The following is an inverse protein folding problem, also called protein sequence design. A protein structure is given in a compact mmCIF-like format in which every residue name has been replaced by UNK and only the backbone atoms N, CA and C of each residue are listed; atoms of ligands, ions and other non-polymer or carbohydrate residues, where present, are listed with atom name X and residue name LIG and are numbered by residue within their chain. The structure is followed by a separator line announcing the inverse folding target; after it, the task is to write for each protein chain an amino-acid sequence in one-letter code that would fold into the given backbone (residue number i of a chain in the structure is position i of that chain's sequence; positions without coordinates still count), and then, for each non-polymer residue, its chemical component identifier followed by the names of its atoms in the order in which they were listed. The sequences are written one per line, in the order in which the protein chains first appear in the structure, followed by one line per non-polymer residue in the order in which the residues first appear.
data_IF_577450738821
#
_entry.id   IF_577450738821
#
_cell.length_a   1.000
_cell.length_b   1.000
_cell.length_c   1.000
_cell.angle_alpha   90.00
_cell.angle_beta   90.00
_cell.angle_gamma   90.00
#
_symmetry.space_group_name_H-M   'P 1'
#
loop_
_entity.id
_entity.type
_entity.pdbx_description
1 polymer ?
#
# COMPACT_ATOMS: atom_id res chain seq x y z
N UNK A 1 19.84 11.57 -10.53
CA UNK A 1 19.55 12.93 -9.43
C UNK A 1 19.42 12.03 -8.40
N UNK A 2 19.43 12.90 -6.96
CA UNK A 2 19.76 12.47 -5.69
C UNK A 2 18.15 12.38 -5.52
N UNK A 3 18.04 11.28 -4.19
CA UNK A 3 16.52 12.14 -3.42
C UNK A 3 16.83 12.77 -2.38
N UNK A 4 16.29 13.49 -1.85
CA UNK A 4 16.85 14.69 -0.75
C UNK A 4 15.29 14.60 0.05
N UNK A 5 15.59 15.11 1.31
CA UNK A 5 14.44 15.65 2.24
C UNK A 5 13.80 16.90 2.05
N UNK A 6 12.40 17.00 2.00
CA UNK A 6 11.67 18.38 2.35
C UNK A 6 10.68 18.57 3.43
N UNK A 7 10.75 19.53 4.21
CA UNK A 7 9.76 19.57 5.06
C UNK A 7 8.42 19.91 4.33
N UNK A 8 7.46 19.75 4.37
CA UNK A 8 6.28 20.51 3.93
C UNK A 8 5.34 21.25 5.14
N UNK A 9 4.54 22.24 4.55
CA UNK A 9 3.88 22.73 5.16
C UNK A 9 2.92 22.17 5.98
N UNK A 10 2.38 22.63 7.60
CA UNK A 10 1.89 22.30 8.44
C UNK A 10 0.52 21.72 7.64
N UNK A 11 -0.18 20.62 8.85
CA UNK A 11 -1.36 20.57 8.60
C UNK A 11 -2.20 20.91 9.39
N UNK A 12 -3.33 21.31 8.49
CA UNK A 12 -4.94 22.44 8.62
C UNK A 12 -5.79 21.67 9.83
N UNK A 13 -6.38 21.66 10.72
CA UNK A 13 -7.07 21.51 11.37
C UNK A 13 -6.85 20.05 12.11
N UNK A 14 -5.64 19.86 12.13
CA UNK A 14 -4.81 18.40 12.76
C UNK A 14 -4.88 18.85 14.15
N UNK A 15 -5.68 18.06 15.22
CA UNK A 15 -5.88 17.70 16.80
C UNK A 15 -6.78 16.75 17.26
N UNK A 16 -6.81 15.96 18.59
CA UNK A 16 -7.60 14.78 18.80
C UNK A 16 -8.97 15.21 18.48
N UNK A 17 -9.03 14.15 17.92
CA UNK A 17 -10.65 13.80 17.56
C UNK A 17 -11.23 14.49 16.00
N UNK A 18 -10.01 15.47 15.70
CA UNK A 18 -10.18 16.25 14.61
C UNK A 18 -9.79 15.78 13.20
N UNK A 19 -9.83 15.43 11.99
CA UNK A 19 -9.41 15.34 10.98
C UNK A 19 -8.36 16.66 10.36
N UNK A 20 -6.77 15.98 10.11
CA UNK A 20 -5.87 16.73 9.77
C UNK A 20 -5.94 17.00 8.10
N UNK A 21 -6.00 18.11 7.59
CA UNK A 21 -5.55 17.86 6.21
C UNK A 21 -4.45 18.89 5.60
N UNK A 22 -3.52 18.26 4.91
CA UNK A 22 -2.49 18.58 4.32
C UNK A 22 -2.35 18.77 2.83
N UNK A 23 -2.86 20.07 1.86
CA UNK A 23 -2.49 19.90 0.54
C UNK A 23 -0.99 19.71 0.10
N UNK A 24 -0.43 18.83 -0.59
CA UNK A 24 0.88 18.52 -1.03
C UNK A 24 0.79 19.12 -2.02
N UNK A 25 1.79 19.78 -2.20
CA UNK A 25 2.39 21.18 -3.72
C UNK A 25 2.48 20.19 -4.55
N UNK A 26 2.72 20.42 -5.67
CA UNK A 26 2.85 20.07 -7.47
C UNK A 26 4.35 20.49 -7.67
N UNK A 27 5.01 19.69 -8.27
CA UNK A 27 6.77 19.69 -8.43
C UNK A 27 7.26 18.71 -8.71
N UNK A 28 7.95 17.69 -7.57
CA UNK A 28 8.67 17.14 -7.63
C UNK A 28 7.97 15.58 -7.58
N UNK A 29 8.89 14.51 -7.85
CA UNK A 29 8.35 13.04 -7.60
C UNK A 29 8.35 13.11 -6.03
N UNK A 30 7.25 12.39 -5.54
CA UNK A 30 7.64 11.65 -4.21
C UNK A 30 7.45 10.46 -4.05
N UNK A 31 8.43 9.92 -3.38
CA UNK A 31 9.16 8.91 -3.02
C UNK A 31 8.32 8.08 -1.66
N UNK A 32 7.64 8.85 -0.42
CA UNK A 32 7.62 9.17 0.80
C UNK A 32 7.05 9.75 1.64
N UNK A 33 6.43 10.04 2.25
CA UNK A 33 6.29 11.01 3.38
C UNK A 33 6.17 10.44 4.67
N UNK A 34 6.77 10.89 5.23
CA UNK A 34 7.18 10.93 6.78
C UNK A 34 6.79 11.50 7.84
N UNK A 35 5.34 10.89 8.18
CA UNK A 35 4.86 11.58 9.91
C UNK A 35 5.77 11.72 10.93
N UNK A 36 6.53 12.48 11.54
CA UNK A 36 7.08 13.19 12.41
C UNK A 36 5.85 13.52 13.85
N UNK A 37 5.53 12.80 14.77
CA UNK A 37 3.83 12.94 15.88
C UNK A 37 4.56 12.38 17.03
N UNK A 38 3.93 12.69 17.90
CA UNK A 38 3.60 12.16 19.21
C UNK A 38 2.42 11.41 19.00
N UNK A 39 1.79 10.81 18.39
CA UNK A 39 0.48 10.01 18.18
C UNK A 39 1.13 8.89 18.06
N UNK A 40 0.35 7.44 18.39
CA UNK A 40 0.47 6.33 18.56
C UNK A 40 -0.19 5.60 17.20
N UNK A 41 0.16 4.52 16.79
CA UNK A 41 -0.03 4.11 15.55
C UNK A 41 -1.78 3.71 15.74
N UNK A 42 -2.19 3.41 16.78
CA UNK A 42 -3.62 2.94 17.35
C UNK A 42 -4.26 4.83 17.05
N UNK A 43 -3.42 5.79 17.25
CA UNK A 43 -4.49 6.95 17.38
C UNK A 43 -4.74 7.40 15.84
N UNK A 44 -4.12 7.25 14.75
CA UNK A 44 -4.19 7.56 13.39
C UNK A 44 -5.44 6.56 13.17
N UNK A 45 -6.38 7.28 13.42
CA UNK A 45 -7.89 5.82 12.84
C UNK A 45 -7.65 5.51 11.13
N UNK A 46 -7.42 6.87 10.31
CA UNK A 46 -7.65 6.77 8.84
C UNK A 46 -6.31 7.50 8.66
N UNK A 47 -6.22 7.83 7.68
CA UNK A 47 -4.85 8.10 6.35
C UNK A 47 -5.20 7.92 5.01
N UNK A 48 -5.41 8.90 4.26
CA UNK A 48 -5.57 9.04 3.24
C UNK A 48 -4.85 10.11 2.48
N UNK A 49 -4.29 9.70 0.95
CA UNK A 49 -4.14 10.15 0.21
C UNK A 49 -4.97 10.45 -1.31
N UNK A 50 -5.10 11.59 -0.87
CA UNK A 50 -6.23 12.44 -2.79
C UNK A 50 -5.61 12.47 -3.53
N UNK A 51 -5.64 12.07 -5.28
CA UNK A 51 -5.36 12.57 -6.30
C UNK A 51 -6.08 12.94 -6.92
N UNK A 52 -6.65 14.54 -7.29
CA UNK A 52 -7.59 14.49 -7.83
C UNK A 52 -9.01 14.09 -7.73
N UNK A 53 -9.50 13.61 -6.41
CA UNK A 53 -10.47 13.51 -5.57
C UNK A 53 -10.69 12.06 -5.84
N UNK A 54 -9.55 10.93 -6.25
CA UNK A 54 -9.69 9.83 -6.06
C UNK A 54 -8.78 10.08 -4.85
N UNK A 55 -9.18 8.80 -3.67
CA UNK A 55 -8.22 8.33 -3.26
C UNK A 55 -7.43 7.34 -3.62
N UNK A 56 -6.48 7.39 -3.60
CA UNK A 56 -5.06 6.50 -3.79
C UNK A 56 -4.30 5.54 -2.55
N UNK A 57 -4.69 5.61 -1.27
CA UNK A 57 -3.97 5.76 -0.13
C UNK A 57 -5.22 5.58 0.76
N UNK A 58 -5.98 4.62 1.35
CA UNK A 58 -6.31 4.14 2.46
C UNK A 58 -5.86 3.23 3.66
N UNK A 59 -5.47 4.07 4.31
CA UNK A 59 -4.71 3.49 5.60
C UNK A 59 -4.67 3.72 7.16
N UNK A 60 -4.33 2.79 7.87
CA UNK A 60 -4.33 3.23 9.30
C UNK A 60 -3.19 3.56 9.90
N UNK A 61 -2.84 4.17 11.22
CA UNK A 61 -1.28 3.88 11.18
C UNK A 61 -0.61 2.71 11.80
N UNK A 62 -1.22 1.78 12.62
CA UNK A 62 -1.00 0.41 12.41
C UNK A 62 -0.49 -0.19 10.88
N UNK A 63 -1.39 0.10 10.10
CA UNK A 63 -0.78 -0.74 8.57
C UNK A 63 0.28 0.03 8.10
N UNK A 64 0.71 1.64 8.58
CA UNK A 64 1.71 1.94 8.05
C UNK A 64 3.03 1.32 8.83
N UNK A 65 3.27 1.28 10.28
CA UNK A 65 4.19 -0.16 10.65
C UNK A 65 3.91 -1.38 10.59
N UNK A 66 2.73 -2.80 9.70
CA UNK A 66 3.01 -3.60 9.14
C UNK A 66 3.73 -3.42 7.93
N UNK A 67 3.64 -2.35 6.96
CA UNK A 67 4.07 -2.77 5.79
C UNK A 67 5.94 -2.06 5.72
N UNK A 68 5.98 -1.17 6.75
CA UNK A 68 7.00 -1.17 6.96
C UNK A 68 8.29 -2.53 8.01
N UNK A 69 7.81 -3.30 8.88
CA UNK A 69 8.16 -4.25 9.39
C UNK A 69 7.79 -5.52 8.64
N UNK A 70 6.98 -5.70 7.44
CA UNK A 70 6.88 -6.87 6.58
C UNK A 70 8.29 -6.55 5.81
N UNK A 71 8.67 -4.88 5.56
CA UNK A 71 10.14 -5.06 4.42
C UNK A 71 11.10 -4.68 5.36
N UNK A 72 11.43 -5.47 6.80
CA UNK A 72 12.35 -5.67 7.55
C UNK A 72 12.98 -3.99 8.17
N UNK A 73 11.89 -3.25 8.36
CA UNK A 73 12.68 -1.46 8.64
C UNK A 73 11.77 -1.57 9.91
N UNK A 74 12.42 -1.27 10.86
CA UNK A 74 11.90 -0.72 12.20
C UNK A 74 11.77 0.36 12.30
N UNK A 75 10.39 0.18 13.30
CA UNK A 75 9.59 1.51 13.23
C UNK A 75 10.44 2.18 14.31
N UNK A 76 10.41 3.43 14.05
CA UNK A 76 10.87 4.32 14.80
C UNK A 76 9.50 5.14 15.50
N UNK A 77 9.35 5.47 17.06
CA UNK A 77 8.64 5.68 17.68
C UNK A 77 8.59 7.46 17.07
N UNK A 78 6.88 7.89 16.80
CA UNK A 78 6.77 9.32 16.69
C UNK A 78 6.73 9.26 15.03
N UNK A 79 7.65 8.41 14.24
CA UNK A 79 7.76 8.34 12.77
C UNK A 79 7.11 7.63 11.96
N UNK A 80 6.39 7.68 11.09
CA UNK A 80 5.75 6.76 10.21
C UNK A 80 5.64 7.33 8.88
N UNK A 81 6.21 5.97 8.02
CA UNK A 81 5.89 6.43 6.76
C UNK A 81 5.05 5.65 5.72
N UNK A 82 4.43 6.90 4.54
CA UNK A 82 3.54 6.70 3.77
C UNK A 82 4.54 6.14 2.32
N UNK A 83 4.56 4.79 1.75
CA UNK A 83 5.40 4.78 0.26
C UNK A 83 4.89 4.87 -0.70
N UNK A 84 5.40 5.09 -1.28
CA UNK A 84 4.86 5.74 -2.98
C UNK A 84 5.99 4.90 -3.97
N UNK A 85 7.29 4.61 -3.31
CA UNK A 85 8.18 4.11 -4.31
C UNK A 85 8.62 2.56 -3.22
N UNK A 86 9.18 1.65 -4.12
CA UNK A 86 8.97 -0.02 -3.47
C UNK A 86 10.69 0.20 -2.71
N UNK A 87 10.67 1.06 -1.93
CA UNK A 87 12.34 0.71 -1.46
C UNK A 87 13.09 -0.93 -1.31
N UNK A 88 12.21 -1.69 -1.23
CA UNK A 88 13.13 -3.35 -1.54
C UNK A 88 13.09 -3.99 -2.66
N UNK A 89 13.01 -3.00 -3.41
CA UNK A 89 12.96 -3.11 -4.97
C UNK A 89 14.80 -3.33 -5.12
N UNK A 90 15.28 -4.60 -6.49
CA UNK A 90 16.64 -4.32 -6.32
C UNK A 90 17.27 -3.08 -7.30
N UNK A 91 16.53 -2.85 -8.08
CA UNK A 91 17.07 -2.15 -8.77
C UNK A 91 16.86 -0.65 -9.03
N UNK A 92 17.94 0.48 -9.29
CA UNK A 92 16.98 1.57 -8.91
C UNK A 92 16.02 1.96 -9.77
N UNK A 93 15.90 1.35 -11.07
CA UNK A 93 14.53 2.01 -11.57
C UNK A 93 12.94 1.16 -10.82
N UNK A 94 13.46 -0.33 -10.56
CA UNK A 94 12.54 -0.49 -9.71
C UNK A 94 11.94 0.62 -8.27
N UNK A 95 13.22 0.64 -7.26
CA UNK A 95 12.52 1.43 -6.43
C UNK A 95 11.83 2.53 -6.85
N UNK A 96 12.31 3.69 -7.86
CA UNK A 96 11.75 4.72 -8.29
C UNK A 96 10.14 4.41 -8.98
N UNK A 97 9.86 3.21 -9.38
CA UNK A 97 8.92 3.04 -10.62
C UNK A 97 7.21 3.63 -10.11
N UNK A 98 7.22 3.65 -8.64
CA UNK A 98 6.16 3.70 -8.68
C UNK A 98 6.23 5.06 -7.28
N UNK A 99 7.03 5.49 -7.32
CA UNK A 99 6.97 7.38 -7.14
C UNK A 99 6.03 8.05 -7.49
N UNK A 100 4.98 8.48 -6.61
CA UNK A 100 4.09 9.78 -7.08
C UNK A 100 4.36 10.99 -8.21
N UNK A 101 4.58 10.37 -9.34
CA UNK A 101 4.82 11.68 -9.58
C UNK A 101 3.80 13.15 -10.02
N UNK A 102 4.03 14.34 -9.78
CA UNK A 102 2.84 15.30 -9.54
C UNK A 102 2.49 16.02 -11.24
N UNK A 103 1.77 16.14 -12.02
CA UNK A 103 1.61 16.98 -12.55
C UNK A 103 1.13 18.71 -12.59
N UNK A 104 1.20 19.53 -13.28
CA UNK A 104 0.24 20.62 -12.95
C UNK A 104 -0.78 20.52 -13.05
N UNK A 105 -1.82 21.08 -11.84
CA UNK A 105 -2.92 21.11 -11.73
C UNK A 105 -3.39 19.85 -11.07
N UNK A 106 -2.37 18.92 -10.31
CA UNK A 106 -2.73 18.00 -9.61
C UNK A 106 -3.56 18.66 -8.57
N UNK A 107 -4.62 18.39 -7.66
CA UNK A 107 -5.16 18.63 -6.22
C UNK A 107 -4.53 17.21 -5.82
N UNK A 108 -3.77 17.30 -4.73
CA UNK A 108 -3.29 16.23 -3.78
C UNK A 108 -3.35 16.18 -2.49
N UNK A 109 -4.27 15.82 -1.53
CA UNK A 109 -4.02 16.09 0.01
C UNK A 109 -3.63 14.97 0.90
N UNK A 110 -2.93 15.02 1.98
CA UNK A 110 -2.91 14.14 2.75
C UNK A 110 -4.05 14.57 3.90
N UNK A 111 -5.15 13.55 4.22
CA UNK A 111 -5.87 13.42 5.19
C UNK A 111 -5.65 12.61 6.47
N UNK A 112 -5.96 13.06 7.32
CA UNK A 112 -5.37 12.01 8.76
C UNK A 112 -6.51 12.16 9.61
N UNK A 113 -7.44 11.46 10.25
CA UNK A 113 -8.42 11.26 11.55
C UNK A 113 -7.66 10.66 12.56
N UNK A 114 -7.54 11.18 13.65
CA UNK A 114 -6.98 11.41 15.01
C UNK A 114 -8.16 10.99 15.68
N UNK A 115 -7.91 10.24 16.76
CA UNK A 115 -9.15 9.36 17.94
C UNK A 115 -8.78 10.71 18.84
N UNK A 116 -10.00 10.34 19.40
CA UNK A 116 -10.25 11.58 20.41
C UNK A 116 -9.66 11.04 21.90
N UNK A 117 -8.73 12.12 22.83
CA UNK A 117 -8.21 11.96 24.10
C UNK A 117 -9.03 13.02 24.71
N UNK A 118 -8.72 12.32 26.21
CA UNK A 118 -8.65 13.02 27.16
C UNK A 118 -8.77 14.62 27.27
N UNK A 119 -9.21 15.49 28.06
CA UNK A 119 -8.77 17.38 28.05
C UNK A 119 -7.79 17.30 28.22
N UNK A 120 -6.89 16.88 29.37
CA UNK A 120 -5.13 16.56 29.76
C UNK A 120 -4.51 16.16 28.63
N UNK A 121 -4.65 15.59 27.87
CA UNK A 121 -3.80 14.69 27.45
C UNK A 121 -2.33 15.87 26.44
N UNK A 122 -1.53 15.34 25.96
CA UNK A 122 -0.88 16.50 25.92
C UNK A 122 -1.11 16.34 24.66
N UNK A 123 -1.21 17.95 23.81
CA UNK A 123 -1.69 18.40 22.48
C UNK A 123 -1.04 17.66 21.22
N UNK A 124 -2.06 17.60 20.38
CA UNK A 124 -1.54 16.39 19.64
C UNK A 124 0.14 17.82 18.41
N UNK A 125 0.81 16.96 18.06
CA UNK A 125 1.97 17.43 17.77
C UNK A 125 2.15 16.50 16.19
N UNK A 126 2.15 17.03 15.13
CA UNK A 126 2.09 16.55 14.01
C UNK A 126 3.02 17.42 12.68
N UNK A 127 4.37 17.17 11.80
CA UNK A 127 5.36 17.88 11.09
C UNK A 127 4.93 16.36 10.15
N UNK A 128 4.93 16.94 8.81
CA UNK A 128 5.16 15.64 7.66
C UNK A 128 6.08 16.16 7.15
N UNK A 129 6.96 15.30 6.90
CA UNK A 129 8.46 15.54 5.87
C UNK A 129 8.03 14.44 4.28
N UNK A 130 9.26 15.11 3.50
CA UNK A 130 8.65 14.16 2.03
C UNK A 130 9.95 13.80 1.14
N UNK A 131 10.21 12.69 0.67
CA UNK A 131 11.55 12.36 -0.06
C UNK A 131 11.36 12.53 -1.24
N UNK A 132 12.05 13.22 -1.78
CA UNK A 132 11.56 14.04 -3.32
C UNK A 132 13.01 13.17 -4.56
N UNK A 133 12.50 13.57 -5.35
CA UNK A 133 13.08 13.66 -6.16
C UNK A 133 12.82 14.86 -7.17
N UNK A 134 13.23 15.14 -8.74
CA UNK A 134 13.56 16.18 -9.44
C UNK A 134 11.53 16.15 -9.76
N UNK A 135 11.47 16.92 -10.73
CA UNK A 135 9.98 16.52 -11.33
C UNK A 135 10.34 15.54 -12.48
N UNK A 136 9.27 15.20 -12.93
CA UNK A 136 8.91 14.24 -13.82
C UNK A 136 7.95 14.64 -14.96
N UNK A 137 8.65 14.61 -16.45
CA UNK A 137 7.79 15.32 -17.29
C UNK A 137 6.31 14.41 -18.08
N UNK A 138 5.86 13.71 -17.16
CA UNK A 138 4.39 12.93 -17.26
C UNK A 138 4.31 11.35 -16.36
N UNK A 139 3.41 11.86 -15.67
CA UNK A 139 3.15 10.16 -14.21
C UNK A 139 2.68 9.13 -15.79
N UNK A 140 3.19 8.00 -15.31
CA UNK A 140 2.53 6.95 -16.21
C UNK A 140 2.14 6.30 -15.03
N UNK A 141 2.52 5.95 -14.02
CA UNK A 141 1.89 4.91 -12.99
C UNK A 141 1.58 6.35 -11.84
N UNK A 142 0.45 5.28 -11.41
CA UNK A 142 -0.06 6.15 -9.83
C UNK A 142 0.21 4.79 -8.92
N UNK A 143 0.79 4.68 -7.99
CA UNK A 143 0.93 3.78 -7.03
C UNK A 143 -0.38 3.87 -6.14
N UNK A 144 -1.17 2.84 -5.33
CA UNK A 144 -1.96 2.54 -4.90
C UNK A 144 -1.70 2.20 -3.95
N UNK A 145 -2.36 1.99 -2.32
CA UNK A 145 -3.10 1.14 -1.05
C UNK A 145 -4.44 1.16 -1.10
N UNK A 146 -5.41 0.30 -1.28
CA UNK A 146 -6.97 0.13 -0.52
C UNK A 146 -7.02 -0.97 -0.23
N UNK A 147 -8.39 -0.96 0.92
CA UNK A 147 -9.03 -2.09 1.25
C UNK A 147 -9.94 -2.35 0.73
N UNK A 148 -9.85 -3.85 0.31
CA UNK A 148 -11.39 -4.73 0.06
C UNK A 148 -11.56 -5.69 1.63
N UNK A 149 -12.24 -6.33 1.23
CA UNK A 149 -12.96 -7.20 2.28
C UNK A 149 -13.87 -7.99 1.55
N UNK A 150 -13.27 -9.28 1.96
CA UNK A 150 -13.78 -10.46 1.46
C UNK A 150 -14.50 -11.62 2.42
N UNK A 151 -16.16 -11.36 2.32
CA UNK A 151 -16.83 -12.32 2.77
C UNK A 151 -16.22 -13.89 2.96
N UNK A 152 -16.48 -14.08 4.58
CA UNK A 152 -15.62 -15.51 4.73
C UNK A 152 -16.56 -16.20 6.12
N UNK A 153 -17.54 -16.46 5.19
CA UNK A 153 -18.71 -17.07 6.50
C UNK A 153 -18.86 -18.38 6.47
N UNK A 154 -17.50 -19.51 6.38
CA UNK A 154 -17.29 -21.29 6.12
C UNK A 154 -16.06 -20.91 6.86
N UNK A 155 -15.94 -21.99 7.89
CA UNK A 155 -14.88 -22.89 8.01
C UNK A 155 -14.28 -23.73 6.64
N UNK A 156 -12.91 -23.80 6.60
CA UNK A 156 -12.50 -24.34 5.39
C UNK A 156 -12.03 -23.02 3.71
N UNK A 157 -12.94 -23.61 2.71
CA UNK A 157 -12.58 -22.41 1.50
C UNK A 157 -13.63 -21.41 1.68
N UNK A 158 -12.95 -20.19 1.62
CA UNK A 158 -13.57 -18.98 1.07
C UNK A 158 -13.19 -18.49 -0.18
N UNK A 159 -13.95 -17.65 -1.07
CA UNK A 159 -13.73 -17.15 -2.14
C UNK A 159 -14.15 -15.49 -2.06
N UNK A 160 -13.49 -14.95 -3.24
CA UNK A 160 -13.09 -13.82 -3.16
C UNK A 160 -12.66 -13.73 -4.53
N UNK A 161 -13.66 -13.05 -5.34
CA UNK A 161 -13.51 -12.69 -6.89
C UNK A 161 -14.08 -11.42 -7.18
N UNK A 162 -14.33 -10.46 -6.34
CA UNK A 162 -14.81 -8.92 -6.61
C UNK A 162 -13.75 -8.02 -5.90
N UNK A 163 -12.49 -8.10 -6.63
CA UNK A 163 -11.38 -7.62 -6.31
C UNK A 163 -11.27 -6.40 -8.19
N UNK A 164 -11.25 -5.52 -7.85
CA UNK A 164 -11.47 -4.12 -8.80
C UNK A 164 -9.75 -4.69 -10.14
N UNK A 165 -10.41 -4.92 -11.18
CA UNK A 165 -9.91 -5.46 -12.26
C UNK A 165 -9.68 -4.62 -13.35
N UNK A 166 -8.47 -4.42 -14.07
CA UNK A 166 -8.47 -3.68 -15.54
C UNK A 166 -7.36 -3.79 -15.86
N UNK A 167 -7.56 -3.69 -17.34
CA UNK A 167 -5.88 -4.03 -17.73
C UNK A 167 -4.39 -2.85 -17.62
N UNK A 168 -4.98 -2.07 -16.93
CA UNK A 168 -4.59 -0.74 -16.27
C UNK A 168 -4.08 -1.17 -14.83
N UNK A 169 -4.23 -1.75 -14.01
CA UNK A 169 -4.01 -2.17 -13.07
C UNK A 169 -3.62 -3.69 -12.63
N UNK A 170 -2.48 -3.52 -11.92
CA UNK A 170 -1.69 -4.48 -11.65
C UNK A 170 -1.15 -4.55 -10.07
N UNK A 171 -1.37 -6.04 -9.32
CA UNK A 171 -0.72 -5.76 -7.67
C UNK A 171 0.48 -6.18 -7.20
N UNK A 172 0.93 -5.52 -6.69
CA UNK A 172 2.51 -5.65 -6.09
C UNK A 172 2.39 -6.63 -4.82
N UNK A 173 1.27 -6.02 -3.29
CA UNK A 173 0.74 -7.38 -2.65
C UNK A 173 -0.71 -7.24 -2.12
N UNK A 174 -0.59 -8.43 -1.93
CA UNK A 174 -2.32 -8.45 -0.87
C UNK A 174 -2.10 -8.50 0.58
N UNK A 175 -2.81 -8.15 1.36
CA UNK A 175 -2.20 -8.75 2.68
C UNK A 175 -3.55 -8.77 3.62
N UNK A 176 -4.14 -10.30 3.20
CA UNK A 176 -5.48 -10.74 3.79
C UNK A 176 -5.13 -10.91 5.44
N UNK A 177 -5.98 -9.85 6.14
CA UNK A 177 -5.89 -9.91 7.71
C UNK A 177 -6.79 -10.50 8.46
N UNK A 178 -6.10 -11.96 8.36
CA UNK A 178 -6.79 -12.56 9.50
C UNK A 178 -5.69 -13.89 9.73
N UNK A 179 -5.26 -14.56 11.18
CA UNK A 179 -4.23 -15.21 11.46
C UNK A 179 -4.87 -16.70 11.82
N UNK A 180 -5.60 -17.27 11.31
CA UNK A 180 -6.24 -18.86 11.25
C UNK A 180 -6.27 -18.75 9.60
N UNK A 181 -5.82 -18.14 8.45
CA UNK A 181 -5.52 -18.70 7.00
C UNK A 181 -4.43 -19.49 7.40
N UNK A 182 -4.78 -20.66 6.19
CA UNK A 182 -3.70 -21.75 6.35
C UNK A 182 -2.99 -21.92 4.80
N UNK A 183 -4.08 -21.41 3.90
CA UNK A 183 -3.29 -21.42 2.35
C UNK A 183 -4.00 -20.44 1.88
N UNK A 184 -3.51 -20.09 0.49
CA UNK A 184 -4.14 -19.37 -0.41
C UNK A 184 -3.76 -19.72 -2.03
N UNK A 185 -4.76 -20.05 -2.58
CA UNK A 185 -5.01 -19.74 -4.36
C UNK A 185 -5.20 -18.77 -4.89
N UNK A 186 -4.97 -18.96 -6.12
CA UNK A 186 -5.09 -17.83 -6.97
C UNK A 186 -5.73 -18.49 -8.77
N UNK A 187 -6.89 -18.58 -8.47
CA UNK A 187 -7.19 -18.83 -10.54
C UNK A 187 -7.50 -17.75 -11.24
N UNK A 188 -7.44 -18.09 -12.45
CA UNK A 188 -7.33 -17.00 -13.60
C UNK A 188 -7.86 -17.68 -14.62
N UNK A 189 -8.99 -17.32 -15.19
CA UNK A 189 -9.83 -17.62 -16.49
C UNK A 189 -9.27 -19.56 -16.45
N UNK A 190 -9.68 -20.25 -15.14
CA UNK A 190 -9.61 -21.51 -14.37
C UNK A 190 -8.62 -22.07 -14.94
N UNK A 191 -7.45 -21.11 -14.78
CA UNK A 191 -5.62 -21.72 -14.53
C UNK A 191 -5.72 -20.94 -13.30
N UNK A 192 -4.74 -22.14 -12.88
CA UNK A 192 -4.14 -21.81 -11.36
C UNK A 192 -2.50 -20.94 -11.56
N UNK A 193 -2.73 -19.77 -11.08
CA UNK A 193 -1.80 -18.63 -10.67
C UNK A 193 -0.61 -18.67 -9.89
N UNK A 194 -1.26 -19.14 -9.04
CA UNK A 194 -0.53 -19.20 -7.82
C UNK A 194 -1.45 -20.00 -6.17
N UNK A 195 -0.88 -21.53 -5.69
CA UNK A 195 -0.82 -22.08 -5.00
C UNK A 195 0.46 -22.02 -3.41
N UNK A 196 -0.12 -21.80 -2.26
CA UNK A 196 0.91 -21.87 -1.24
C UNK A 196 0.02 -22.19 0.47
N UNK A 197 0.51 -22.69 1.18
CA UNK A 197 0.35 -22.65 2.18
C UNK A 197 1.24 -21.50 2.99
N UNK A 198 0.81 -21.59 4.09
CA UNK A 198 1.38 -20.36 5.32
C UNK A 198 2.88 -20.79 5.27
N UNK A 199 2.97 -22.58 5.70
CA UNK A 199 4.69 -22.53 5.50
C UNK A 199 5.68 -21.94 4.37
N UNK A 200 4.63 -22.59 3.07
CA UNK A 200 5.71 -22.17 1.98
C UNK A 200 6.01 -20.95 1.67
N UNK A 201 4.60 -19.96 2.04
CA UNK A 201 4.49 -18.71 1.47
C UNK A 201 5.59 -17.76 2.55
N UNK A 202 5.93 -17.92 4.01
CA UNK A 202 6.52 -17.51 4.48
C UNK A 202 8.05 -17.99 4.66
N UNK A 203 7.98 -18.95 3.84
CA UNK A 203 9.52 -19.65 3.81
C UNK A 203 10.33 -18.80 2.30
N UNK A 204 9.50 -18.67 1.58
CA UNK A 204 9.73 -18.24 0.33
C UNK A 204 9.95 -16.28 0.78
N UNK A 205 9.07 -15.68 1.58
CA UNK A 205 9.07 -14.10 1.80
C UNK A 205 10.33 -13.87 3.21
N UNK A 206 10.74 -15.14 4.14
CA UNK A 206 12.46 -14.76 4.74
C UNK A 206 13.38 -14.95 3.97
N UNK A 207 13.16 -15.74 2.66
CA UNK A 207 14.19 -15.96 2.02
C UNK A 207 14.52 -14.60 1.10
N UNK A 208 13.27 -13.92 0.81
CA UNK A 208 13.77 -12.60 0.26
C UNK A 208 13.72 -11.33 1.27
N UNK A 209 14.47 -11.78 2.36
CA UNK A 209 14.39 -10.41 3.09
C UNK A 209 12.96 -9.58 3.34
N UNK A 210 12.09 -10.16 3.63
CA UNK A 210 10.41 -10.06 4.26
C UNK A 210 10.51 -10.56 5.57
N UNK A 211 9.59 -10.27 6.77
CA UNK A 211 9.24 -10.53 8.13
C UNK A 211 7.56 -10.65 7.67
N UNK A 212 7.38 -12.09 7.61
CA UNK A 212 5.42 -12.32 7.50
C UNK A 212 5.27 -11.89 9.16
N UNK A 213 4.25 -10.87 8.96
CA UNK A 213 3.15 -10.26 10.23
C UNK A 213 2.48 -11.29 10.96
N UNK A 214 2.39 -11.09 12.03
CA UNK A 214 1.21 -11.27 12.89
C UNK A 214 0.01 -11.77 12.37
N UNK A 215 -0.85 -12.25 12.41
CA UNK A 215 -2.31 -12.03 11.69
C UNK A 215 -2.76 -11.89 10.38
N UNK A 216 -2.03 -11.68 9.74
CA UNK A 216 -1.80 -11.93 7.71
C UNK A 216 -1.01 -13.64 7.63
N UNK A 217 -1.87 -13.34 6.27
CA UNK A 217 -1.33 -14.09 5.36
C UNK A 217 -1.18 -12.78 4.06
N UNK A 218 0.49 -12.87 3.56
CA UNK A 218 0.89 -12.46 1.99
C UNK A 218 0.77 -12.75 0.77
N UNK A 219 0.49 -12.11 0.04
CA UNK A 219 0.80 -12.69 -1.29
C UNK A 219 0.95 -11.43 -2.02
N UNK A 220 2.99 -11.71 -1.87
CA UNK A 220 3.59 -10.78 -2.62
C UNK A 220 4.51 -10.98 -3.69
N UNK A 221 3.77 -11.31 -5.31
CA UNK A 221 4.33 -11.33 -6.17
C UNK A 221 5.71 -10.65 -6.73
N UNK A 222 6.00 -9.84 -6.20
CA UNK A 222 7.32 -9.24 -6.12
C UNK A 222 8.35 -9.18 -5.29
N UNK A 223 8.40 -10.04 -4.50
CA UNK A 223 8.65 -10.56 -3.01
C UNK A 223 10.49 -10.78 -3.42
N UNK A 224 11.11 -11.03 -4.89
CA UNK A 224 12.05 -11.27 -4.81
C UNK A 224 12.52 -9.53 -5.22
N UNK A 225 11.88 -8.99 -5.47
CA UNK A 225 12.30 -7.65 -5.72
C UNK A 225 12.58 -6.79 -6.71
N UNK A 226 11.74 -7.47 -8.07
CA UNK A 226 11.62 -7.52 -9.52
C UNK A 226 10.03 -6.30 -9.35
N UNK A 227 9.96 -5.47 -8.73
CA UNK A 227 8.83 -4.76 -8.77
C UNK A 227 8.37 -4.20 -10.21
N UNK A 228 8.81 -4.70 -11.63
CA UNK A 228 8.30 -4.07 -12.98
C UNK A 228 7.97 -5.46 -13.39
N UNK A 229 8.63 -6.63 -13.40
CA UNK A 229 8.35 -7.95 -14.21
C UNK A 229 7.31 -8.63 -13.41
N UNK A 230 7.46 -8.96 -11.97
CA UNK A 230 6.99 -9.87 -11.51
C UNK A 230 5.44 -9.06 -10.29
N UNK A 231 5.08 -7.81 -11.55
CA UNK A 231 3.81 -7.51 -11.07
C UNK A 231 2.93 -8.28 -11.22
N UNK A 232 1.54 -8.68 -10.43
CA UNK A 232 0.52 -9.42 -10.38
C UNK A 232 -0.77 -8.87 -11.27
N UNK A 233 -1.02 -8.98 -12.48
CA UNK A 233 -2.32 -8.56 -13.49
C UNK A 233 -3.27 -8.55 -13.23
N UNK A 234 -4.44 -7.97 -12.99
CA UNK A 234 -5.64 -8.07 -12.56
C UNK A 234 -7.02 -8.14 -13.84
N UNK A 235 -6.07 -7.99 -14.76
CA UNK A 235 -7.35 -8.14 -15.68
C UNK A 235 -7.34 -9.95 -16.23
N UNK A 236 -8.65 -9.98 -16.85
CA UNK A 236 -8.81 -12.13 -17.15
C UNK A 236 -10.05 -11.60 -17.93
N UNK A 237 -10.63 -12.69 -18.75
CA UNK A 237 -11.28 -12.86 -19.40
C UNK A 237 -12.88 -13.26 -18.85
N UNK A 238 -12.60 -14.07 -17.64
CA UNK A 238 -13.92 -15.12 -17.23
C UNK A 238 -13.66 -14.71 -15.65
N UNK A 239 -12.85 -15.04 -14.70
CA UNK A 239 -12.87 -14.94 -14.02
C UNK A 239 -11.55 -14.71 -13.29
N UNK A 240 -11.52 -14.10 -12.18
CA UNK A 240 -10.01 -14.08 -11.32
C UNK A 240 -10.91 -14.24 -9.95
N UNK A 241 -9.88 -15.66 -9.12
CA UNK A 241 -11.00 -15.55 -8.37
C UNK A 241 -9.53 -16.11 -7.31
N UNK A 242 -9.64 -16.12 -6.07
CA UNK A 242 -8.48 -15.97 -4.79
C UNK A 242 -9.71 -16.78 -3.78
N UNK A 243 -9.33 -17.66 -3.41
CA UNK A 243 -9.70 -18.96 -2.25
C UNK A 243 -8.89 -19.25 -1.16
N UNK A 244 -9.15 -18.68 -0.13
CA UNK A 244 -8.23 -18.48 1.24
C UNK A 244 -9.09 -19.73 1.70
N UNK A 245 -8.12 -20.76 2.59
CA UNK A 245 -8.72 -21.68 3.52
C UNK A 245 -8.68 -21.31 5.12
N UNK A 246 -9.40 -21.29 5.94
CA UNK A 246 -9.19 -20.66 6.75
C UNK A 246 -9.78 -22.11 8.34
N UNK A 247 -9.10 -21.80 9.80
CA UNK A 247 -9.08 -22.89 10.65
C UNK A 247 -10.58 -22.99 11.59
N UNK A 248 -11.25 -21.50 11.48
CA UNK A 248 -12.36 -21.14 11.83
C UNK A 248 -12.97 -20.40 11.08
N UNK A 249 -14.69 -19.75 11.19
CA UNK A 249 -15.01 -18.95 10.44
C UNK A 249 -14.81 -17.68 10.71
N UNK A 250 -14.19 -16.82 9.99
CA UNK A 250 -13.71 -15.06 10.02
C UNK A 250 -15.07 -14.32 10.02
N UNK A 251 -16.38 -14.67 9.33
CA UNK A 251 -17.27 -13.61 8.84
C UNK A 251 -16.65 -12.71 7.96
N UNK A 252 -15.55 -11.60 8.10
CA UNK A 252 -15.02 -11.15 6.80
C UNK A 252 -13.58 -10.94 7.20
N UNK A 253 -13.03 -10.95 6.07
CA UNK A 253 -11.44 -10.81 5.99
C UNK A 253 -11.07 -9.70 5.00
N UNK A 254 -10.44 -8.48 6.24
CA UNK A 254 -9.92 -7.39 5.23
C UNK A 254 -8.66 -7.52 4.19
N UNK A 255 -8.50 -6.74 3.51
CA UNK A 255 -7.50 -6.85 2.50
C UNK A 255 -6.89 -5.83 2.19
N UNK A 256 -5.51 -5.37 2.36
CA UNK A 256 -4.64 -4.03 2.19
C UNK A 256 -3.99 -4.69 0.86
N UNK A 257 -4.63 -3.57 -0.13
CA UNK A 257 -3.95 -3.84 -1.36
C UNK A 257 -3.12 -3.06 -1.97
N UNK A 258 -1.84 -3.50 -1.96
CA UNK A 258 -0.86 -2.75 -2.61
C UNK A 258 -1.32 -2.88 -4.15
N UNK A 259 -1.29 -2.02 -4.99
CA UNK A 259 -1.30 -1.80 -6.54
C UNK A 259 -1.01 -0.98 -7.33
N UNK A 260 -0.51 -0.89 -8.78
CA UNK A 260 0.20 0.33 -9.55
C UNK A 260 -1.34 0.33 -10.49
N UNK A 261 -1.48 1.65 -10.66
CA UNK A 261 -2.07 1.75 -12.29
C UNK A 261 -1.52 1.99 -13.14
N UNK A 262 -1.59 1.83 -14.40
CA UNK A 262 -1.00 2.48 -15.44
C UNK A 262 -2.17 3.69 -15.68
N UNK A 263 -1.26 4.94 -15.70
CA UNK A 263 -2.50 6.29 -16.24
C UNK A 263 -1.95 6.64 -17.79
N UNK A 264 -1.46 6.11 -18.48
CA UNK A 264 -0.50 6.41 -20.03
C UNK A 264 0.22 5.08 -20.23
N UNK A 265 -0.38 4.17 -21.13
CA UNK A 265 -0.43 2.81 -21.56
C UNK A 265 0.57 3.03 -22.82
N UNK A 266 0.57 4.08 -24.04
CA UNK A 266 0.83 4.57 -25.08
C UNK A 266 2.64 4.97 -24.28
N UNK A 267 2.90 4.86 -23.02
CA UNK A 267 4.35 5.45 -22.90
C UNK A 267 4.91 3.88 -22.02
N UNK A 268 4.42 2.68 -22.47
CA UNK A 268 4.85 2.01 -21.98
C UNK A 268 5.16 0.80 -23.24
N UNK A 269 4.61 0.46 -24.43
CA UNK A 269 4.64 0.41 -25.09
C UNK A 269 5.47 0.88 -26.46
N UNK A 270 6.43 1.92 -25.67
CA UNK A 270 7.39 2.41 -26.85
C UNK A 270 8.67 1.80 -26.84
N UNK A 271 8.92 0.81 -25.60
CA UNK A 271 10.15 0.30 -25.37
C UNK A 271 10.55 -0.98 -26.18
N UNK A 272 9.47 -1.22 -27.08
CA UNK A 272 9.68 -2.47 -27.76
C UNK A 272 9.60 -2.44 -29.80
N UNK A 273 10.78 -1.43 -29.83
CA UNK A 273 11.08 -1.41 -31.13
C UNK A 273 12.83 -1.29 -31.00
#
# INVERSE_FOLDING_TARGET
MSVKPIKLNSMVGASWGQKGTLPIPNGPTYHELVLETNASAADMQRIAITLNAEEIYVLTGEELVMLERYKQRDATAGHFVIPFSDIVARTKNGVRYTGLVTELGDNIHLDIQFKGKAANATPLSIQVHAWVSNSQAMRVLVPMIKRETMPANAQGENEFTNLVTSPLISIRRMHFMHDKISKLEIERDFVKEYEANTFISEANAKRNERTPQSGYFHFDPIVRGFSIDELFPTQHSSNLKFSVTTTDVPGSIPILVESVKVTRPEMLQSGAA
#
